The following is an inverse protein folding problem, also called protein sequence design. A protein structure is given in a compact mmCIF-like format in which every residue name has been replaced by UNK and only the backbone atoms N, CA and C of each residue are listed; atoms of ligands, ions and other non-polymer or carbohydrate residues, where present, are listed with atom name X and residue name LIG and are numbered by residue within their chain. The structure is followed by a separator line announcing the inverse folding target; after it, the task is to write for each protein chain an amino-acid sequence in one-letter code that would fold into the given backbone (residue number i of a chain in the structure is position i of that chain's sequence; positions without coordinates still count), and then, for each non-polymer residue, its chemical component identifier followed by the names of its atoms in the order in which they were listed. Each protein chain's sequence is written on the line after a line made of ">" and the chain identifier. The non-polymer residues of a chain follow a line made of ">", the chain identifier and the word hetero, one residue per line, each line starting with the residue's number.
data_IF_776848573395
#
_entry.id   IF_776848573395
#
_cell.length_a   1.000
_cell.length_b   1.000
_cell.length_c   1.000
_cell.angle_alpha   90.00
_cell.angle_beta   90.00
_cell.angle_gamma   90.00
#
_symmetry.space_group_name_H-M   'P 1'
#
loop_
_entity.id
_entity.type
_entity.pdbx_description
1 polymer ?
#
# COMPACT_ATOMS: atom_id res chain seq x y z
N UNK A 1 14.72 15.69 -6.64
CA UNK A 1 13.48 14.74 -6.68
C UNK A 1 14.43 13.59 -5.38
N UNK A 2 13.77 13.49 -4.66
CA UNK A 2 14.34 12.80 -3.31
C UNK A 2 14.32 10.98 -3.08
N UNK A 3 14.60 10.13 -3.63
CA UNK A 3 14.76 9.08 -3.45
C UNK A 3 15.14 8.81 -2.29
N UNK A 4 14.45 7.89 -1.33
CA UNK A 4 14.47 7.35 -0.04
C UNK A 4 15.42 5.83 -0.26
N UNK A 5 16.22 5.66 -0.15
CA UNK A 5 17.75 4.69 -0.46
C UNK A 5 17.96 4.05 1.57
N UNK A 6 18.02 2.97 1.86
CA UNK A 6 18.42 2.89 3.06
C UNK A 6 19.10 0.92 3.29
N UNK A 7 19.55 0.50 3.85
CA UNK A 7 19.84 -0.92 4.60
C UNK A 7 19.08 -1.46 5.32
N UNK A 8 18.97 -2.61 4.62
CA UNK A 8 17.77 -3.73 5.36
C UNK A 8 17.91 -3.80 6.63
N UNK A 9 17.75 -3.23 7.90
CA UNK A 9 17.73 -3.54 9.29
C UNK A 9 17.00 -4.40 10.04
N UNK A 10 15.67 -3.94 9.78
CA UNK A 10 14.61 -4.99 10.26
C UNK A 10 13.22 -4.68 9.35
N UNK A 11 12.34 -5.18 9.06
CA UNK A 11 11.04 -4.91 8.54
C UNK A 11 10.12 -3.88 9.41
N UNK A 12 10.57 -3.83 11.02
CA UNK A 12 9.94 -2.64 11.49
C UNK A 12 10.25 -1.19 10.65
N UNK A 13 11.27 -1.08 10.55
CA UNK A 13 12.01 0.21 10.11
C UNK A 13 11.13 0.47 8.71
N UNK A 14 10.98 -0.53 8.00
CA UNK A 14 9.81 -0.97 6.43
C UNK A 14 8.48 -0.34 6.83
N UNK A 15 7.88 -1.27 8.09
CA UNK A 15 6.78 -1.11 8.20
C UNK A 15 6.65 0.91 8.45
N UNK A 16 7.62 0.95 8.99
CA UNK A 16 7.21 2.65 9.78
C UNK A 16 7.60 3.45 8.67
N UNK A 17 8.55 2.95 7.81
CA UNK A 17 8.16 4.24 5.96
C UNK A 17 7.39 3.78 5.42
N UNK A 18 6.67 3.13 5.31
CA UNK A 18 5.23 2.17 5.20
C UNK A 18 3.96 4.04 5.51
N UNK A 19 4.29 3.80 6.73
CA UNK A 19 2.76 4.38 7.92
C UNK A 19 4.00 6.15 7.42
N UNK A 20 4.58 6.66 7.26
CA UNK A 20 5.48 7.20 7.17
C UNK A 20 4.89 8.19 5.87
N UNK A 21 5.55 7.49 5.03
CA UNK A 21 5.18 8.10 3.37
C UNK A 21 3.64 7.90 3.01
N UNK A 22 3.17 7.29 3.12
CA UNK A 22 1.61 7.01 2.85
C UNK A 22 0.76 8.23 3.72
N UNK A 23 1.18 8.71 4.92
CA UNK A 23 0.65 9.31 5.48
C UNK A 23 1.07 10.86 5.28
N UNK A 24 2.46 10.94 4.97
CA UNK A 24 2.92 12.36 4.14
C UNK A 24 2.34 13.07 2.85
N UNK A 25 2.41 11.42 2.06
CA UNK A 25 2.16 11.38 0.55
C UNK A 25 1.07 11.42 0.07
N UNK A 26 -0.03 11.21 0.35
CA UNK A 26 -1.59 10.71 0.43
C UNK A 26 -2.47 11.45 -0.52
N UNK A 27 -1.87 12.35 -0.60
CA UNK A 27 -2.88 13.83 -1.92
C UNK A 27 -2.29 13.97 -3.07
N UNK A 28 -0.56 13.02 -3.05
CA UNK A 28 -0.34 12.67 -4.63
C UNK A 28 -1.29 12.16 -5.13
N UNK A 29 -1.78 11.10 -5.01
CA UNK A 29 -3.09 10.15 -6.04
C UNK A 29 -4.07 11.64 -6.80
N UNK A 30 -4.04 12.87 -6.19
CA UNK A 30 -5.23 13.81 -6.76
C UNK A 30 -4.46 13.82 -8.15
N UNK A 31 -3.13 13.94 -8.28
CA UNK A 31 -2.63 14.01 -9.18
C UNK A 31 -2.49 13.57 -10.79
N UNK A 32 -3.02 12.23 -10.65
CA UNK A 32 -2.95 10.80 -11.22
C UNK A 32 -4.72 10.28 -11.76
N UNK A 33 -4.60 10.40 -13.16
CA UNK A 33 -6.05 10.02 -13.81
C UNK A 33 -5.97 8.77 -14.43
N UNK A 34 -6.52 7.98 -14.88
CA UNK A 34 -6.39 6.18 -15.75
C UNK A 34 -7.80 6.56 -16.63
N UNK A 35 -7.55 6.77 -18.19
CA UNK A 35 -8.67 7.01 -19.00
C UNK A 35 -9.39 7.31 -18.76
N UNK A 36 -9.23 8.68 -18.33
CA UNK A 36 -9.60 10.23 -17.81
C UNK A 36 -10.57 10.66 -16.65
N UNK A 37 -10.68 9.40 -15.73
CA UNK A 37 -10.90 9.02 -14.42
C UNK A 37 -10.27 9.36 -13.57
N UNK A 38 -9.99 9.88 -12.96
CA UNK A 38 -9.35 10.39 -11.51
C UNK A 38 -9.32 9.20 -10.12
N UNK A 39 -7.80 8.74 -10.12
CA UNK A 39 -7.49 7.09 -9.44
C UNK A 39 -7.87 7.51 -8.00
N UNK A 40 -8.32 8.81 -8.15
CA UNK A 40 -8.78 9.20 -5.76
C UNK A 40 -10.33 8.69 -6.24
N UNK A 41 -11.24 8.41 -7.24
CA UNK A 41 -12.47 8.15 -7.54
C UNK A 41 -12.67 6.59 -7.55
N UNK A 42 -11.39 6.05 -7.40
CA UNK A 42 -11.94 4.57 -7.65
C UNK A 42 -12.39 4.11 -6.54
N UNK A 43 -13.20 2.74 -7.04
CA UNK A 43 -13.95 2.02 -5.31
C UNK A 43 -12.69 1.29 -5.07
N UNK A 44 -12.49 0.26 -4.26
CA UNK A 44 -11.60 -0.17 -3.50
C UNK A 44 -10.65 -1.43 -4.58
N UNK A 45 -11.83 -1.96 -5.11
CA UNK A 45 -11.91 -3.13 -6.25
C UNK A 45 -10.89 -2.07 -7.30
N UNK A 46 -11.52 -1.31 -8.11
CA UNK A 46 -10.82 -0.48 -9.40
C UNK A 46 -9.40 -0.05 -8.98
N UNK A 47 -9.18 0.40 -7.67
CA UNK A 47 -7.43 0.57 -7.37
C UNK A 47 -7.29 -0.13 -7.11
N UNK A 48 -7.10 -1.60 -6.60
CA UNK A 48 -6.42 -3.40 -6.45
C UNK A 48 -6.31 -3.26 -7.57
N UNK A 49 -7.14 -3.38 -8.70
CA UNK A 49 -6.50 -3.51 -10.25
C UNK A 49 -5.74 -2.58 -10.61
N UNK A 50 -5.77 -1.12 -10.67
CA UNK A 50 -4.91 -0.23 -10.94
C UNK A 50 -3.67 -0.44 -11.00
N UNK A 51 -3.56 -1.03 -9.23
CA UNK A 51 -1.90 -1.21 -9.00
C UNK A 51 -1.25 -2.33 -9.62
N UNK A 52 -2.20 -3.60 -9.43
CA UNK A 52 -2.11 -4.44 -9.90
C UNK A 52 -1.07 -4.66 -11.33
N UNK A 53 -2.24 -4.11 -12.20
CA UNK A 53 -1.83 -3.87 -13.64
C UNK A 53 -0.37 -2.89 -13.66
N UNK A 54 0.47 -2.63 -12.86
CA UNK A 54 1.43 -2.23 -12.78
C UNK A 54 2.44 -3.49 -12.87
N UNK A 55 3.54 -3.17 -13.45
CA UNK A 55 5.03 -4.15 -13.38
C UNK A 55 5.23 -4.26 -12.13
N UNK A 56 5.19 -5.14 -11.72
CA UNK A 56 6.56 -5.76 -10.58
C UNK A 56 7.62 -5.84 -10.91
N UNK A 57 8.73 -5.00 -10.07
CA UNK A 57 10.15 -4.75 -10.21
C UNK A 57 10.59 -4.66 -8.96
N UNK A 58 10.83 -6.18 -8.79
CA UNK A 58 12.29 -6.01 -7.60
C UNK A 58 13.21 -5.07 -7.02
N UNK A 59 13.58 -4.99 -5.84
CA UNK A 59 14.24 -4.33 -5.53
C UNK A 59 15.90 -4.62 -6.05
N UNK A 60 16.93 -4.07 -6.37
CA UNK A 60 18.24 -4.49 -6.61
C UNK A 60 18.76 -5.05 -4.88
N UNK A 61 20.01 -6.04 -5.41
CA UNK A 61 20.23 -7.06 -4.11
C UNK A 61 21.09 -5.82 -3.36
N UNK A 62 20.91 -5.66 -1.55
CA UNK A 62 21.29 -5.32 -1.16
C UNK A 62 20.82 -3.46 -0.82
N UNK A 63 19.95 -3.22 -1.59
CA UNK A 63 19.34 -1.68 -1.63
C UNK A 63 17.87 -1.84 -1.32
N UNK A 64 16.87 -0.72 -0.13
CA UNK A 64 15.59 -1.16 -0.48
C UNK A 64 15.30 0.49 -0.87
N UNK A 65 14.72 0.50 -1.76
CA UNK A 65 13.88 1.13 -2.34
C UNK A 65 12.52 1.95 -1.91
N UNK A 66 12.29 2.56 -1.00
CA UNK A 66 10.83 3.32 -0.59
C UNK A 66 10.08 4.43 -0.94
N UNK A 67 9.65 4.41 -2.01
CA UNK A 67 9.09 5.04 -3.02
C UNK A 67 7.68 5.96 -2.21
N UNK A 68 7.16 7.40 -2.37
CA UNK A 68 6.02 8.09 -2.39
C UNK A 68 4.93 7.51 -3.19
N UNK A 69 4.06 7.66 -3.25
CA UNK A 69 3.11 7.20 -4.07
C UNK A 69 3.25 7.63 -5.43
N UNK A 70 3.93 9.63 -5.62
CA UNK A 70 3.73 10.19 -6.95
C UNK A 70 4.98 9.57 -7.88
N UNK A 71 6.50 9.05 -7.19
CA UNK A 71 7.48 8.46 -7.47
C UNK A 71 6.67 7.20 -8.39
N UNK A 72 6.42 6.37 -7.47
CA UNK A 72 5.97 5.08 -7.52
C UNK A 72 5.11 5.07 -9.27
N UNK A 73 4.07 5.94 -9.34
CA UNK A 73 3.07 5.74 -10.39
C UNK A 73 3.98 6.90 -11.47
N UNK A 74 4.76 7.75 -11.48
CA UNK A 74 5.28 8.01 -12.46
C UNK A 74 6.34 7.32 -13.15
N UNK A 75 7.22 6.45 -12.16
CA UNK A 75 8.22 5.28 -12.80
C UNK A 75 7.58 4.38 -13.18
N UNK A 76 6.45 3.73 -13.34
CA UNK A 76 5.64 2.57 -13.07
C UNK A 76 5.54 2.23 -14.60
N UNK A 77 6.41 0.49 -14.78
CA UNK A 77 6.51 0.34 -15.83
C UNK A 77 7.92 0.98 -17.11
N UNK A 78 8.71 1.90 -15.95
CA UNK A 78 9.85 2.23 -16.73
C UNK A 78 11.10 1.10 -16.17
N UNK A 79 10.83 -0.17 -15.52
CA UNK A 79 11.45 -1.18 -15.01
C UNK A 79 11.83 -0.29 -13.73
N UNK A 80 11.74 0.40 -13.08
CA UNK A 80 12.14 0.97 -11.70
C UNK A 80 11.52 0.18 -10.54
N UNK A 81 12.14 0.25 -9.55
CA UNK A 81 11.97 -0.92 -8.37
C UNK A 81 10.15 -0.13 -8.11
N UNK A 82 9.45 -1.45 -7.90
CA UNK A 82 8.50 -1.18 -7.44
C UNK A 82 7.37 -2.55 -6.95
N UNK A 83 8.24 -2.90 -5.72
CA UNK A 83 7.51 -4.12 -4.85
C UNK A 83 6.67 -4.38 -3.85
N UNK A 84 6.50 -5.15 -3.31
CA UNK A 84 5.58 -5.23 -2.01
C UNK A 84 5.53 -3.68 -0.93
N UNK A 85 6.39 -3.43 -1.22
CA UNK A 85 6.35 -2.34 0.13
C UNK A 85 5.72 -0.75 -0.40
N UNK A 86 6.46 -0.23 -1.74
CA UNK A 86 5.45 0.74 -2.11
C UNK A 86 3.87 0.23 -2.54
N UNK A 87 3.65 -0.67 -2.81
CA UNK A 87 2.53 -0.80 -3.33
C UNK A 87 1.95 -0.80 -1.91
N UNK A 88 1.92 -1.59 -1.05
CA UNK A 88 1.72 -1.48 0.45
C UNK A 88 1.48 0.42 0.53
N UNK A 89 2.61 1.18 0.38
CA UNK A 89 2.33 2.99 0.55
C UNK A 89 1.47 3.05 -0.38
N UNK A 90 1.37 3.29 -1.50
CA UNK A 90 0.33 3.35 -2.50
C UNK A 90 -1.19 2.53 -2.07
N UNK A 91 -1.22 2.21 -1.77
CA UNK A 91 -2.53 0.96 -1.09
C UNK A 91 -2.94 1.59 0.47
N UNK A 92 -2.22 1.84 1.02
CA UNK A 92 -2.62 2.52 2.34
C UNK A 92 -2.92 4.11 2.03
N UNK A 93 -1.94 4.85 1.49
CA UNK A 93 -2.57 6.19 0.93
C UNK A 93 -3.96 6.67 0.41
N UNK A 94 -3.87 5.58 -0.44
CA UNK A 94 -5.49 5.35 -1.40
C UNK A 94 -6.87 5.94 -0.44
N UNK A 95 -6.69 4.77 0.57
CA UNK A 95 -7.60 4.47 1.77
C UNK A 95 -7.65 6.14 2.78
N UNK A 96 -6.18 6.23 3.06
CA UNK A 96 -5.82 7.74 3.67
C UNK A 96 -6.51 8.50 2.95
N UNK A 97 -6.37 8.91 1.83
CA UNK A 97 -6.96 9.70 0.68
C UNK A 97 -8.58 10.06 0.80
N UNK A 98 -9.44 8.63 1.06
CA UNK A 98 -10.56 8.43 1.04
C UNK A 98 -11.52 9.16 2.19
N UNK A 99 -10.77 8.57 3.40
CA UNK A 99 -10.72 8.92 4.79
C UNK A 99 -10.53 10.80 4.90
N UNK A 100 -9.51 11.27 4.29
CA UNK A 100 -9.27 12.53 4.41
C UNK A 100 -10.40 13.11 3.90
N UNK A 101 -11.02 13.14 2.59
CA UNK A 101 -12.10 13.53 1.79
C UNK A 101 -13.18 13.57 2.22
N UNK A 102 -13.76 12.44 3.20
CA UNK A 102 -14.68 12.05 4.18
C UNK A 102 -14.83 13.22 4.87
N UNK A 103 -13.74 13.38 5.53
CA UNK A 103 -13.79 14.76 6.78
C UNK A 103 -13.48 16.10 5.62
N UNK A 104 -13.26 16.44 4.46
CA UNK A 104 -13.42 17.50 4.05
C UNK A 104 -14.90 17.89 3.93
N UNK A 105 -15.94 16.58 3.48
CA UNK A 105 -16.96 16.78 3.38
C UNK A 105 -18.11 17.01 4.73
N UNK A 106 -17.01 17.11 5.88
CA UNK A 106 -18.05 17.12 7.10
C UNK A 106 -18.87 15.29 7.47
N UNK A 107 -17.83 14.22 7.08
CA UNK A 107 -18.54 12.83 7.25
C UNK A 107 -17.69 12.23 7.93
N UNK A 108 -17.83 11.79 8.77
CA UNK A 108 -17.02 10.35 9.68
C UNK A 108 -15.89 9.83 8.44
N UNK A 109 -15.00 9.27 9.20
CA UNK A 109 -14.17 8.31 8.07
C UNK A 109 -14.60 6.88 7.85
N UNK A 110 -14.97 6.76 6.68
CA UNK A 110 -15.15 5.83 5.70
C UNK A 110 -14.14 4.19 6.44
N UNK A 111 -12.99 4.20 6.56
CA UNK A 111 -12.31 3.27 6.47
C UNK A 111 -11.31 2.79 7.23
N UNK A 112 -11.44 2.28 8.27
CA UNK A 112 -10.04 0.99 9.06
C UNK A 112 -9.32 0.87 8.54
N UNK A 113 -7.91 0.57 8.69
CA UNK A 113 -6.75 0.04 7.97
C UNK A 113 -5.88 -0.29 8.84
N UNK A 114 -4.92 -1.61 8.48
CA UNK A 114 -3.81 -1.78 8.86
C UNK A 114 -2.77 -2.53 8.09
N UNK A 115 -1.67 -2.63 9.05
CA UNK A 115 -0.90 -3.03 8.03
C UNK A 115 -0.09 -4.25 8.70
N UNK A 116 -0.11 -5.25 7.67
CA UNK A 116 0.76 -6.88 7.97
C UNK A 116 1.54 -6.89 7.30
N UNK A 117 2.42 -7.58 7.95
CA UNK A 117 3.69 -8.24 7.41
C UNK A 117 4.01 -9.61 7.73
N UNK A 118 3.95 -10.33 7.21
CA UNK A 118 3.19 -11.66 6.66
C UNK A 118 4.62 -12.90 6.40
N UNK A 119 4.81 -14.34 6.23
CA UNK A 119 5.50 -14.72 5.64
C UNK A 119 4.90 -16.28 5.70
N UNK A 120 5.52 -17.42 4.53
CA UNK A 120 4.74 -18.60 4.55
C UNK A 120 5.71 -19.44 5.58
N UNK A 121 6.69 -19.02 5.87
CA UNK A 121 7.14 -19.96 7.29
C UNK A 121 7.00 -18.77 8.58
N UNK A 122 7.77 -19.65 9.78
CA UNK A 122 7.97 -18.30 10.73
C UNK A 122 8.68 -17.25 10.27
N UNK A 123 9.68 -17.14 9.33
CA UNK A 123 9.75 -15.83 9.27
C UNK A 123 8.89 -14.64 8.03
N UNK A 124 9.29 -13.22 8.89
CA UNK A 124 8.81 -12.35 7.78
C UNK A 124 9.41 -12.19 6.19
N UNK A 125 8.35 -12.16 5.23
CA UNK A 125 8.59 -12.09 3.73
C UNK A 125 7.97 -11.21 2.76
N UNK A 126 6.61 -10.60 3.43
CA UNK A 126 5.82 -9.75 2.76
C UNK A 126 5.21 -8.87 3.47
N UNK A 127 4.48 -7.88 2.95
CA UNK A 127 3.76 -6.86 3.57
C UNK A 127 2.45 -6.45 2.44
N UNK A 128 1.31 -6.54 3.32
CA UNK A 128 0.45 -5.61 2.62
C UNK A 128 -0.45 -4.71 3.28
N UNK A 129 -2.10 -4.27 3.07
CA UNK A 129 -3.10 -3.62 4.32
C UNK A 129 -3.89 -4.65 3.86
N UNK A 130 -4.69 -4.75 5.26
CA UNK A 130 -6.17 -4.95 5.36
C UNK A 130 -6.73 -3.83 5.50
N UNK A 131 -7.75 -3.77 4.96
CA UNK A 131 -9.08 -2.33 5.24
C UNK A 131 -10.60 -3.03 5.49
N UNK A 132 -11.52 -2.22 6.12
CA UNK A 132 -13.07 -2.24 6.50
C UNK A 132 -13.40 -1.26 6.54
N UNK A 133 -14.81 -1.20 5.80
CA UNK A 133 -15.47 -0.03 6.19
C UNK A 133 -15.75 -0.10 7.85
N UNK A 134 -15.73 1.55 8.21
CA UNK A 134 -16.12 1.31 9.72
C UNK A 134 -17.22 0.75 10.57
N UNK A 135 -18.32 0.88 9.70
CA UNK A 135 -19.64 0.14 9.91
C UNK A 135 -19.38 -1.77 9.92
N UNK A 136 -18.49 -2.56 9.73
CA UNK A 136 -17.96 -3.61 9.11
C UNK A 136 -17.18 -4.34 10.20
N UNK A 137 -17.35 -5.55 10.49
CA UNK A 137 -16.77 -6.29 11.39
C UNK A 137 -15.35 -7.31 10.60
N UNK A 138 -15.16 -7.34 9.69
CA UNK A 138 -14.72 -8.21 8.93
C UNK A 138 -13.86 -7.26 8.35
N UNK A 139 -12.29 -7.34 7.88
CA UNK A 139 -10.87 -6.90 7.78
C UNK A 139 -10.83 -7.92 6.51
N UNK A 140 -10.38 -6.73 5.22
CA UNK A 140 -10.79 -7.42 4.10
C UNK A 140 -9.11 -7.20 3.36
N UNK A 141 -8.57 -8.42 3.27
CA UNK A 141 -7.00 -8.45 2.23
C UNK A 141 -7.08 -7.54 1.14
N UNK A 142 -5.99 -6.67 1.14
CA UNK A 142 -5.72 -5.56 0.06
C UNK A 142 -4.34 -5.47 -0.29
N UNK A 143 -3.89 -6.59 -1.59
CA UNK A 143 -2.52 -7.00 -1.68
C UNK A 143 -2.41 -7.00 -3.08
N UNK A 144 -2.21 -6.03 -4.41
CA UNK A 144 -2.03 -6.09 -5.26
C UNK A 144 -0.74 -6.51 -5.89
N UNK A 145 0.13 -6.81 -4.74
CA UNK A 145 1.57 -7.16 -5.50
C UNK A 145 1.72 -8.22 -6.41
N UNK A 146 1.08 -8.73 -6.65
CA UNK A 146 1.14 -9.94 -7.54
C UNK A 146 0.14 -10.12 -8.59
N UNK A 147 0.28 -10.42 -10.12
CA UNK A 147 -0.91 -10.45 -11.11
C UNK A 147 -1.63 -11.44 -10.72
N UNK A 148 -1.65 -12.54 -9.86
CA UNK A 148 -2.50 -13.58 -9.26
C UNK A 148 -3.13 -13.86 -7.81
N UNK A 149 -2.83 -12.02 -7.20
CA UNK A 149 -3.98 -11.81 -6.15
C UNK A 149 -4.92 -11.36 -6.32
N UNK A 150 -6.05 -12.06 -5.47
CA UNK A 150 -7.11 -11.83 -5.82
C UNK A 150 -7.65 -10.49 -4.88
N UNK A 151 -8.30 -9.80 -4.71
CA UNK A 151 -9.22 -8.91 -4.27
C UNK A 151 -9.61 -9.52 -2.67
N UNK A 152 -9.79 -9.01 -1.91
CA UNK A 152 -10.40 -9.58 -0.62
C UNK A 152 -9.64 -10.89 -0.29
N UNK A 153 -8.72 -11.40 -0.94
CA UNK A 153 -8.13 -12.84 -0.68
C UNK A 153 -6.81 -12.86 0.04
N UNK A 154 -6.80 -13.50 1.05
CA UNK A 154 -4.90 -13.94 1.59
C UNK A 154 -4.41 -14.16 0.63
N UNK A 155 -3.19 -13.58 0.42
CA UNK A 155 -2.26 -14.53 -0.55
C UNK A 155 -1.74 -15.73 -0.66
N UNK A 156 -1.52 -16.06 0.67
CA UNK A 156 -1.03 -17.62 1.38
C UNK A 156 -1.84 -17.55 2.91
N UNK A 157 -1.86 -18.87 3.16
CA UNK A 157 -1.75 -19.51 4.42
C UNK A 157 -0.29 -18.99 5.76
N UNK A 158 -0.55 -18.21 6.33
CA UNK A 158 0.97 -17.37 6.82
C UNK A 158 1.51 -18.29 7.87
N UNK A 159 2.55 -18.46 7.81
CA UNK A 159 3.38 -19.36 9.01
C UNK A 159 4.09 -18.20 10.20
N UNK A 160 3.57 -17.01 9.32
CA UNK A 160 4.46 -15.63 10.37
C UNK A 160 3.61 -14.86 10.23
N UNK A 161 2.92 -13.97 10.70
CA UNK A 161 1.88 -12.59 10.91
C UNK A 161 2.24 -11.78 11.86
N UNK A 162 2.54 -10.47 11.40
CA UNK A 162 2.42 -9.12 12.17
C UNK A 162 1.63 -8.21 11.93
N UNK A 163 0.60 -7.61 12.68
CA UNK A 163 -0.24 -6.57 13.09
C UNK A 163 0.16 -5.42 13.33
N UNK A 164 0.14 -4.37 12.43
CA UNK A 164 0.31 -3.07 12.55
C UNK A 164 -0.65 -1.76 12.49
N UNK A 165 -0.83 -1.20 13.83
CA UNK A 165 -1.57 0.54 13.32
C UNK A 165 -0.99 1.27 13.76
N UNK A 166 -0.98 2.76 13.09
CA UNK A 166 -0.66 3.73 12.87
C UNK A 166 -0.15 4.04 14.06
N UNK A 167 -1.17 4.04 14.61
CA UNK A 167 -0.68 4.47 16.23
C UNK A 167 0.13 3.85 17.51
N UNK A 168 0.76 2.46 16.54
CA UNK A 168 1.84 1.26 17.55
C UNK A 168 3.02 1.86 17.49
N UNK A 169 3.57 2.85 16.96
CA UNK A 169 4.97 2.82 16.09
C UNK A 169 5.71 3.71 16.16
#
# INVERSE_FOLDING_TARGET
>A
MKLTQKPLESYIQTVKEVFRLSNKYFKDLLEFNKNGKPIASFEPIEFFKYVQDCEYVKDPPGIEFVNRPKISLLLAGSGHPFDCDDRTILSLAYFKLRNYTQKLLGRDELFDYRVLVVGKTDRPHHIYIEFKNKADSNWIPFDPTYPYNVFGVTPFTPGFIKIFYENDL
#
